data_IF_960919769312
#
_entry.id   IF_960919769312
#
_cell.length_a   1.000
_cell.length_b   1.000
_cell.length_c   1.000
_cell.angle_alpha   90.00
_cell.angle_beta   90.00
_cell.angle_gamma   90.00
#
_symmetry.space_group_name_H-M   'P 1'
#
loop_
_entity.id
_entity.type
_entity.pdbx_description
1 polymer ?
#
# COMPACT_ATOMS: atom_id res chain seq x y z
N UNK A 1 -3.45 -18.52 10.24
CA UNK A 1 -4.01 -19.08 9.76
C UNK A 1 -4.41 -18.23 8.24
N UNK A 2 -5.11 -17.01 8.44
CA UNK A 2 -5.67 -16.41 7.30
C UNK A 2 -4.36 -16.33 6.21
N UNK A 3 -2.93 -16.20 6.86
CA UNK A 3 -1.95 -15.33 5.97
C UNK A 3 -2.20 -16.84 5.05
N UNK A 4 -2.22 -18.10 5.50
CA UNK A 4 -2.22 -19.24 4.50
C UNK A 4 -3.13 -19.50 3.66
N UNK A 5 -4.80 -19.17 3.07
CA UNK A 5 -5.52 -19.26 2.85
C UNK A 5 -6.38 -18.29 2.39
N UNK A 6 -6.77 -17.13 3.14
CA UNK A 6 -7.45 -16.05 2.75
C UNK A 6 -6.39 -14.75 2.27
N UNK A 7 -5.62 -14.48 2.77
CA UNK A 7 -4.69 -13.21 2.53
C UNK A 7 -4.55 -13.63 0.77
N UNK A 8 -3.98 -14.46 0.36
CA UNK A 8 -4.16 -14.20 -1.31
C UNK A 8 -5.23 -14.29 -2.32
N UNK A 9 -6.71 -13.88 -1.51
CA UNK A 9 -7.62 -13.60 -2.12
C UNK A 9 -8.19 -12.33 -1.94
N UNK A 10 -7.49 -11.79 -0.58
CA UNK A 10 -7.91 -10.46 -0.03
C UNK A 10 -6.80 -9.74 0.29
N UNK A 11 -5.68 -9.34 -0.11
CA UNK A 11 -4.71 -8.86 0.09
C UNK A 11 -4.89 -6.98 -0.87
N UNK A 12 -5.39 -8.14 -1.97
CA UNK A 12 -5.54 -6.07 -2.93
C UNK A 12 -6.39 -5.11 -2.61
N UNK A 13 -6.50 -4.13 -3.26
CA UNK A 13 -7.66 -3.06 -3.24
C UNK A 13 -8.54 -3.64 -3.97
N UNK A 14 -8.20 -4.33 -4.52
CA UNK A 14 -9.57 -4.89 -6.02
C UNK A 14 -10.08 -6.33 -4.98
N UNK A 15 -9.58 -6.40 -3.89
CA UNK A 15 -10.16 -8.11 -2.99
C UNK A 15 -11.60 -7.84 -3.26
N UNK A 16 -12.57 -9.04 -3.27
CA UNK A 16 -13.75 -8.86 -3.47
C UNK A 16 -14.63 -8.49 -2.23
N UNK A 17 -15.63 -7.63 -2.19
CA UNK A 17 -16.31 -6.95 -1.76
C UNK A 17 -15.33 -5.88 -0.55
N UNK A 18 -13.86 -5.59 -1.22
CA UNK A 18 -12.83 -4.95 -0.91
C UNK A 18 -12.55 -5.34 0.77
N UNK A 19 -13.00 -6.62 1.45
CA UNK A 19 -12.17 -7.44 2.21
C UNK A 19 -11.34 -7.77 2.49
N UNK A 20 -10.47 -7.22 3.25
CA UNK A 20 -8.56 -7.05 3.81
C UNK A 20 -8.61 -7.62 4.95
N UNK A 21 -8.03 -8.80 4.37
CA UNK A 21 -7.89 -9.93 5.67
C UNK A 21 -6.37 -10.03 6.19
N UNK A 22 -5.61 -9.16 5.95
CA UNK A 22 -4.34 -9.12 5.91
C UNK A 22 -3.75 -7.90 7.56
N UNK A 23 -5.10 -7.88 7.82
CA UNK A 23 -4.53 -7.33 9.74
C UNK A 23 -5.95 -7.20 10.43
N UNK A 24 -5.47 -7.39 11.45
CA UNK A 24 -7.06 -6.99 12.75
C UNK A 24 -7.83 -6.04 11.87
N UNK A 25 -7.45 -5.05 11.88
CA UNK A 25 -8.04 -3.28 11.26
C UNK A 25 -8.41 -3.97 9.81
N UNK A 26 -8.03 -4.81 8.87
CA UNK A 26 -8.87 -4.99 7.55
C UNK A 26 -10.27 -5.96 7.97
N UNK A 27 -10.03 -6.91 8.96
CA UNK A 27 -10.98 -7.28 9.38
C UNK A 27 -12.02 -6.83 9.61
N UNK A 28 -11.79 -6.26 11.18
CA UNK A 28 -13.13 -5.36 11.37
C UNK A 28 -13.56 -4.10 11.08
N UNK A 29 -12.90 -3.71 10.03
CA UNK A 29 -13.51 -2.70 8.58
C UNK A 29 -14.49 -3.37 8.00
N UNK A 30 -14.12 -4.60 7.91
CA UNK A 30 -15.19 -5.66 7.11
C UNK A 30 -15.53 -5.18 5.29
N UNK A 31 -16.27 -5.47 5.13
CA UNK A 31 -16.27 -5.32 3.50
C UNK A 31 -17.73 -4.30 3.20
N UNK A 32 -17.50 -3.93 1.25
CA UNK A 32 -17.99 -2.90 0.51
C UNK A 32 -17.90 -2.82 -0.30
N UNK A 33 -19.45 -2.88 -1.09
CA UNK A 33 -19.74 -3.04 -2.51
C UNK A 33 -19.12 -2.11 -3.36
N UNK A 34 -18.36 -0.80 -2.53
CA UNK A 34 -17.69 -0.02 -3.41
C UNK A 34 -16.66 -0.33 -4.56
N UNK A 35 -16.47 0.04 -5.53
CA UNK A 35 -14.88 -0.54 -6.72
C UNK A 35 -14.26 0.73 -6.38
N UNK A 36 -13.31 0.38 -5.89
CA UNK A 36 -11.54 1.18 -5.85
C UNK A 36 -11.45 1.52 -7.33
N UNK A 37 -11.14 0.89 -8.00
CA UNK A 37 -10.60 0.62 -9.38
C UNK A 37 -11.95 0.39 -10.87
N UNK A 38 -12.43 1.71 -10.84
CA UNK A 38 -13.65 1.84 -12.04
C UNK A 38 -13.44 2.74 -13.25
N UNK A 39 -12.60 1.94 -14.31
CA UNK A 39 -11.62 2.45 -15.41
C UNK A 39 -13.06 3.45 -15.95
N UNK A 40 -14.49 3.55 -16.16
CA UNK A 40 -15.09 4.66 -16.50
C UNK A 40 -15.43 5.76 -15.44
N UNK A 41 -14.78 5.61 -14.57
CA UNK A 41 -15.13 6.83 -13.54
C UNK A 41 -14.24 8.88 -14.20
N UNK A 42 -15.15 9.46 -14.16
CA UNK A 42 -14.89 10.79 -14.43
C UNK A 42 -14.08 11.70 -13.34
N UNK A 43 -14.05 11.17 -11.87
CA UNK A 43 -14.02 12.03 -11.03
C UNK A 43 -12.95 11.20 -10.31
N UNK A 44 -12.32 11.45 -9.41
CA UNK A 44 -11.51 10.44 -8.10
C UNK A 44 -12.39 9.88 -7.37
N UNK A 45 -12.60 8.89 -6.59
CA UNK A 45 -13.70 8.37 -5.28
C UNK A 45 -12.54 8.76 -3.81
N UNK A 46 -13.47 8.54 -2.92
CA UNK A 46 -12.36 8.65 -1.74
C UNK A 46 -11.83 7.39 -1.95
N UNK A 47 -10.69 7.77 -1.44
CA UNK A 47 -9.95 6.50 -0.96
C UNK A 47 -9.78 5.80 0.47
N UNK A 48 -9.83 4.26 0.43
CA UNK A 48 -9.82 3.44 1.84
C UNK A 48 -9.23 2.42 2.19
N UNK A 49 -8.12 3.54 2.74
CA UNK A 49 -6.80 2.70 3.01
C UNK A 49 -6.12 2.62 4.22
N UNK A 50 -5.73 1.40 4.67
CA UNK A 50 -6.27 1.12 6.26
C UNK A 50 -5.30 2.24 6.44
N UNK A 51 -5.57 2.10 7.72
CA UNK A 51 -4.37 3.10 8.99
C UNK A 51 -3.94 4.46 8.20
N UNK A 52 -5.09 5.24 7.63
CA UNK A 52 -4.63 6.30 6.15
C UNK A 52 -6.11 7.17 6.68
N UNK A 53 -7.32 6.27 5.78
CA UNK A 53 -8.71 7.47 5.50
C UNK A 53 -9.36 6.91 6.50
N UNK A 54 -9.52 5.82 7.72
CA UNK A 54 -9.88 6.33 8.73
C UNK A 54 -9.36 5.42 9.56
N UNK A 55 -9.90 5.52 11.14
CA UNK A 55 -8.59 5.25 12.04
C UNK A 55 -9.20 4.27 13.11
N UNK A 56 -11.08 4.36 12.78
CA UNK A 56 -11.97 3.17 13.50
C UNK A 56 -12.86 2.73 13.12
N UNK A 57 -13.16 1.69 13.50
CA UNK A 57 -14.32 0.66 12.95
C UNK A 57 -15.94 1.65 12.37
N UNK A 58 -15.78 2.59 13.62
CA UNK A 58 -17.39 3.28 13.71
C UNK A 58 -16.73 4.67 12.38
N UNK A 59 -15.67 5.35 11.63
CA UNK A 59 -15.37 5.85 10.91
C UNK A 59 -15.62 4.94 9.63
N UNK A 60 -15.07 3.70 9.57
CA UNK A 60 -15.48 3.11 8.55
C UNK A 60 -16.76 2.32 8.11
N UNK A 61 -17.58 2.20 9.57
CA UNK A 61 -19.29 1.80 9.05
C UNK A 61 -19.77 3.58 7.92
N UNK A 62 -19.39 4.49 8.82
CA UNK A 62 -19.58 6.34 8.09
C UNK A 62 -19.10 6.16 6.70
N UNK A 63 -18.21 5.45 6.25
CA UNK A 63 -17.56 5.24 4.85
C UNK A 63 -18.33 3.98 3.63
N UNK A 64 -19.49 3.74 4.51
CA UNK A 64 -20.26 2.22 4.15
C UNK A 64 -19.70 1.13 3.94
N UNK A 65 -18.80 1.18 4.71
CA UNK A 65 -18.25 -0.75 5.21
C UNK A 65 -19.15 -1.25 6.15
N UNK A 66 -19.25 -2.56 6.57
CA UNK A 66 -20.15 -3.49 7.17
C UNK A 66 -19.44 -4.17 7.52
N UNK A 67 -19.67 -5.13 9.06
CA UNK A 67 -19.33 -6.46 9.01
C UNK A 67 -19.40 -7.97 8.74
N UNK A 68 -18.35 -8.43 8.24
CA UNK A 68 -18.01 -9.51 7.96
C UNK A 68 -18.09 -10.95 9.69
N UNK A 69 -17.84 -10.05 10.58
CA UNK A 69 -18.26 -10.85 11.90
C UNK A 69 -19.29 -10.10 12.13
N UNK A 70 -19.71 -10.88 13.52
CA UNK A 70 -20.45 -10.89 14.31
C UNK A 70 -20.06 -9.50 15.42
N UNK A 71 -21.01 -8.45 15.09
CA UNK A 71 -20.26 -7.05 16.07
C UNK A 71 -21.46 -6.82 17.22
N UNK A 72 -22.95 -7.68 17.12
CA UNK A 72 -23.88 -8.20 18.12
C UNK A 72 -23.38 -8.66 19.59
N UNK A 73 -24.31 -9.71 19.70
CA UNK A 73 -23.98 -10.23 20.99
C UNK A 73 -22.73 -11.53 21.06
N UNK A 74 -21.64 -11.16 21.31
CA UNK A 74 -20.72 -12.15 21.83
C UNK A 74 -20.85 -12.96 22.47
N UNK A 75 -21.48 -14.57 21.56
CA UNK A 75 -22.17 -15.81 22.43
C UNK A 75 -21.68 -16.92 20.99
N UNK A 76 -21.06 -17.86 21.74
CA UNK A 76 -20.48 -18.72 20.88
C UNK A 76 -21.20 -19.20 19.40
N UNK A 77 -22.38 -19.32 19.68
CA UNK A 77 -23.83 -19.68 18.63
C UNK A 77 -23.76 -18.48 17.75
N UNK A 78 -24.08 -17.42 18.02
CA UNK A 78 -24.73 -16.21 17.66
C UNK A 78 -23.56 -15.81 16.69
N UNK A 79 -22.01 -16.08 17.10
CA UNK A 79 -20.82 -15.46 16.27
C UNK A 79 -20.37 -16.43 15.40
N UNK A 80 -21.29 -17.56 15.12
CA UNK A 80 -21.14 -18.28 14.03
C UNK A 80 -22.34 -18.24 12.86
N UNK A 81 -23.98 -17.80 13.61
CA UNK A 81 -24.69 -17.96 12.91
C UNK A 81 -24.67 -16.50 12.01
N UNK A 82 -24.19 -15.21 12.54
CA UNK A 82 -24.80 -14.24 12.34
C UNK A 82 -23.28 -13.50 12.04
N UNK A 83 -21.91 -14.12 11.49
CA UNK A 83 -20.79 -14.00 10.99
C UNK A 83 -21.35 -14.67 9.39
N UNK A 84 -20.99 -13.47 8.26
CA UNK A 84 -21.14 -13.44 7.29
C UNK A 84 -19.55 -14.70 7.06
N UNK A 85 -18.61 -14.42 7.35
CA UNK A 85 -16.85 -15.55 7.33
C UNK A 85 -17.40 -16.66 7.85
N UNK A 86 -18.24 -16.54 8.83
CA UNK A 86 -18.20 -18.29 9.44
C UNK A 86 -19.54 -18.88 8.62
N UNK A 87 -20.40 -18.67 8.17
CA UNK A 87 -21.52 -19.12 6.72
C UNK A 87 -20.78 -19.13 5.83
N UNK A 88 -19.58 -18.30 5.38
CA UNK A 88 -19.26 -18.81 3.98
C UNK A 88 -18.41 -19.88 3.92
N UNK A 89 -17.79 -20.05 4.91
CA UNK A 89 -17.01 -20.75 4.98
C UNK A 89 -17.74 -22.29 5.67
N UNK A 90 -19.03 -22.14 5.81
CA UNK A 90 -19.62 -23.67 6.63
C UNK A 90 -20.10 -24.27 5.32
N UNK A 91 -21.05 -23.07 4.58
CA UNK A 91 -21.29 -23.66 3.01
C UNK A 91 -20.44 -23.66 1.98
N UNK A 92 -19.09 -23.53 2.19
CA UNK A 92 -18.14 -24.39 1.38
C UNK A 92 -18.09 -26.11 1.45
N UNK A 93 -18.32 -26.02 3.24
CA UNK A 93 -18.15 -27.62 3.65
C UNK A 93 -19.76 -28.63 3.38
N UNK A 94 -20.79 -27.52 3.08
CA UNK A 94 -21.65 -28.12 3.02
C UNK A 94 -22.01 -28.51 1.31
N UNK A 95 -21.68 -27.68 0.42
CA UNK A 95 -21.34 -27.85 -0.57
C UNK A 95 -20.20 -28.00 -1.15
N UNK A 96 -19.38 -28.84 -1.18
CA UNK A 96 -18.34 -29.05 -1.91
C UNK A 96 -18.24 -28.18 -3.30
N UNK A 97 -16.95 -28.40 -3.95
CA UNK A 97 -16.81 -27.93 -5.48
C UNK A 97 -16.92 -29.42 -6.30
N UNK A 98 -17.91 -29.62 -7.23
CA UNK A 98 -17.99 -30.68 -8.18
C UNK A 98 -16.59 -31.40 -8.72
N UNK A 99 -16.55 -32.72 -8.65
CA UNK A 99 -15.12 -33.74 -8.99
C UNK A 99 -14.90 -33.67 -10.36
N UNK A 100 -15.04 -32.28 -11.10
CA UNK A 100 -14.48 -31.44 -12.56
C UNK A 100 -13.42 -31.28 -12.38
N UNK A 101 -12.25 -31.49 -13.35
CA UNK A 101 -11.38 -30.82 -14.23
C UNK A 101 -11.21 -29.31 -14.15
N UNK A 102 -12.07 -28.53 -14.93
CA UNK A 102 -12.85 -27.73 -15.59
C UNK A 102 -14.14 -27.03 -14.76
N UNK A 103 -14.37 -26.24 -13.47
CA UNK A 103 -15.68 -25.70 -13.20
C UNK A 103 -16.63 -25.28 -14.55
N UNK A 104 -17.54 -25.58 -14.43
CA UNK A 104 -18.34 -25.10 -15.55
C UNK A 104 -19.12 -23.51 -15.25
N UNK A 105 -18.45 -22.98 -16.14
CA UNK A 105 -19.10 -21.22 -16.19
C UNK A 105 -20.99 -21.07 -15.92
N UNK A 106 -21.70 -22.25 -16.29
CA UNK A 106 -23.04 -21.88 -15.83
C UNK A 106 -23.33 -21.83 -14.31
N UNK A 107 -21.98 -22.49 -13.28
CA UNK A 107 -21.94 -22.40 -11.90
C UNK A 107 -21.17 -21.51 -11.40
N UNK A 108 -20.38 -21.28 -11.74
CA UNK A 108 -19.75 -19.96 -11.85
C UNK A 108 -19.07 -18.92 -12.72
N UNK A 109 -19.30 -17.51 -12.64
CA UNK A 109 -18.42 -16.46 -12.62
C UNK A 109 -16.94 -16.16 -12.54
N UNK A 110 -16.62 -16.40 -13.08
CA UNK A 110 -14.87 -16.45 -13.60
C UNK A 110 -14.53 -14.85 -14.47
N UNK A 111 -15.55 -13.97 -14.89
CA UNK A 111 -15.47 -12.96 -15.46
C UNK A 111 -14.56 -12.44 -14.86
N UNK A 112 -13.87 -10.51 -15.77
CA UNK A 112 -13.08 -9.81 -15.02
C UNK A 112 -13.97 -8.80 -14.89
N UNK A 113 -15.21 -8.64 -14.94
CA UNK A 113 -16.26 -7.65 -14.46
C UNK A 113 -17.06 -7.64 -13.98
N UNK A 114 -17.27 -9.43 -13.73
CA UNK A 114 -18.41 -9.68 -12.54
C UNK A 114 -18.88 -8.48 -11.68
N UNK A 115 -20.55 -8.75 -11.23
CA UNK A 115 -20.56 -8.09 -10.14
C UNK A 115 -20.59 -9.02 -8.50
N UNK A 116 -19.67 -8.21 -7.92
CA UNK A 116 -19.91 -8.65 -6.56
C UNK A 116 -21.56 -8.47 -5.75
N UNK A 117 -21.41 -9.72 -5.33
CA UNK A 117 -23.39 -9.76 -4.51
C UNK A 117 -22.48 -9.21 -2.74
N UNK A 118 -21.91 -9.53 -2.29
CA UNK A 118 -21.22 -8.81 -0.94
C UNK A 118 -22.15 -9.23 -0.23
N UNK A 119 -22.53 -10.59 0.43
CA UNK A 119 -23.70 -10.71 1.27
C UNK A 119 -23.26 -9.79 2.55
N UNK A 120 -24.65 -9.43 3.48
CA UNK A 120 -24.46 -9.02 4.66
C UNK A 120 -24.87 -10.08 5.82
N UNK A 121 -25.03 -9.54 7.04
CA UNK A 121 -25.83 -10.93 8.05
C UNK A 121 -27.20 -11.06 7.80
N UNK A 122 -27.49 -9.99 7.13
CA UNK A 122 -29.15 -9.64 7.25
C UNK A 122 -29.50 -10.79 5.69
N UNK A 123 -28.84 -10.93 5.27
CA UNK A 123 -29.01 -11.69 3.49
C UNK A 123 -28.65 -12.36 3.04
N UNK A 124 -27.03 -13.16 4.25
CA UNK A 124 -26.43 -14.08 3.77
C UNK A 124 -27.00 -15.51 3.42
N UNK A 125 -28.37 -16.05 4.09
CA UNK A 125 -28.94 -17.02 4.42
C UNK A 125 -29.54 -17.09 2.79
N UNK A 126 -30.27 -16.29 2.17
CA UNK A 126 -30.89 -16.38 0.99
C UNK A 126 -29.65 -16.26 -0.03
N UNK A 127 -28.56 -15.48 0.30
CA UNK A 127 -27.17 -15.56 -0.82
C UNK A 127 -27.02 -17.29 -1.06
N UNK A 128 -26.67 -18.09 0.48
CA UNK A 128 -26.34 -19.28 -0.10
C UNK A 128 -27.38 -20.11 -0.77
N UNK A 129 -28.71 -20.26 -0.41
CA UNK A 129 -29.89 -20.87 -0.92
C UNK A 129 -29.32 -20.79 -2.76
N UNK A 130 -29.58 -19.39 -3.08
CA UNK A 130 -29.84 -18.48 -4.17
C UNK A 130 -28.38 -19.38 -4.97
N UNK A 131 -27.08 -19.31 -4.28
CA UNK A 131 -25.97 -20.14 -4.90
C UNK A 131 -24.91 -20.82 -4.10
N UNK A 132 -25.50 -22.05 -3.87
CA UNK A 132 -25.25 -23.17 -3.19
C UNK A 132 -23.49 -23.88 -3.14
N UNK A 133 -23.05 -23.36 -4.44
CA UNK A 133 -21.52 -23.79 -5.01
C UNK A 133 -20.72 -22.31 -4.44
N UNK A 134 -21.15 -21.20 -4.00
CA UNK A 134 -19.98 -19.91 -3.93
C UNK A 134 -19.70 -20.04 -2.79
N UNK A 135 -20.07 -20.72 -1.80
CA UNK A 135 -18.89 -20.54 -0.18
C UNK A 135 -17.24 -20.48 -0.68
N UNK A 136 -16.96 -19.63 0.56
CA UNK A 136 -15.33 -19.07 0.63
C UNK A 136 -14.44 -20.39 0.72
N UNK A 137 -13.21 -20.61 0.08
CA UNK A 137 -12.51 -19.82 -0.98
C UNK A 137 -13.63 -20.29 -2.18
N UNK A 138 -14.07 -19.32 -2.75
CA UNK A 138 -14.74 -19.22 -4.07
C UNK A 138 -14.13 -19.89 -5.08
N UNK A 139 -14.62 -20.87 -6.03
CA UNK A 139 -13.75 -21.29 -7.03
C UNK A 139 -12.77 -22.62 -6.67
N UNK A 140 -12.31 -22.45 -5.32
CA UNK A 140 -11.19 -23.37 -4.65
C UNK A 140 -12.04 -24.43 -4.14
N UNK A 141 -11.01 -25.58 -3.86
CA UNK A 141 -11.25 -26.66 -3.07
C UNK A 141 -11.84 -26.17 -1.53
N UNK A 142 -12.31 -26.60 -0.44
CA UNK A 142 -12.68 -26.40 0.58
C UNK A 142 -11.34 -26.68 1.08
N UNK A 143 -11.31 -25.67 2.70
CA UNK A 143 -10.00 -26.03 3.82
C UNK A 143 -9.89 -27.09 4.36
N UNK A 144 -9.04 -27.60 4.39
CA UNK A 144 -8.09 -29.14 5.50
C UNK A 144 -9.28 -29.08 6.58
N UNK A 145 -10.17 -30.38 6.96
CA UNK A 145 -10.96 -30.13 8.58
C UNK A 145 -10.63 -29.50 8.93
N UNK A 146 -9.14 -29.65 9.64
CA UNK A 146 -8.53 -29.10 10.81
C UNK A 146 -8.09 -27.62 10.35
N UNK A 147 -8.10 -27.15 9.34
CA UNK A 147 -7.89 -25.75 9.54
C UNK A 147 -9.11 -24.95 9.42
N UNK A 148 -10.53 -25.72 9.05
CA UNK A 148 -11.31 -25.42 8.98
C UNK A 148 -11.82 -25.27 10.55
N UNK A 149 -11.21 -25.90 11.51
CA UNK A 149 -11.93 -26.16 13.14
C UNK A 149 -11.25 -25.38 13.51
N UNK A 150 -10.37 -24.76 12.90
CA UNK A 150 -9.25 -23.66 13.67
C UNK A 150 -9.86 -22.35 13.65
N UNK A 151 -9.81 -22.33 11.85
CA UNK A 151 -10.44 -20.96 11.95
C UNK A 151 -12.14 -20.41 12.41
N UNK A 152 -13.26 -21.82 12.69
CA UNK A 152 -14.24 -21.24 13.04
C UNK A 152 -14.25 -21.75 14.79
N UNK A 153 -13.34 -22.18 15.25
CA UNK A 153 -13.14 -22.39 16.45
C UNK A 153 -12.65 -20.95 16.79
N UNK A 154 -11.59 -20.05 16.05
CA UNK A 154 -11.55 -18.46 16.97
C UNK A 154 -12.94 -17.85 16.25
N UNK A 155 -13.65 -17.47 15.11
CA UNK A 155 -15.39 -17.33 14.97
C UNK A 155 -16.00 -17.31 15.80
N UNK A 156 -16.06 -18.41 16.32
CA UNK A 156 -16.51 -18.83 17.86
C UNK A 156 -16.51 -18.62 19.13
N UNK A 157 -15.35 -18.04 18.75
CA UNK A 157 -14.87 -17.22 20.31
C UNK A 157 -14.72 -15.78 19.99
N UNK A 158 -15.52 -14.80 19.04
CA UNK A 158 -15.89 -13.58 18.48
C UNK A 158 -14.65 -13.03 18.00
N UNK A 159 -13.60 -14.03 17.53
CA UNK A 159 -12.73 -13.43 16.68
C UNK A 159 -11.83 -12.66 17.17
N UNK A 160 -11.48 -12.85 18.23
CA UNK A 160 -10.69 -11.95 19.16
C UNK A 160 -9.11 -12.11 18.03
N UNK A 161 -8.50 -10.70 18.00
CA UNK A 161 -7.63 -10.36 17.47
C UNK A 161 -5.85 -9.80 18.26
N UNK A 162 -5.27 -10.22 18.08
CA UNK A 162 -3.59 -9.80 18.44
C UNK A 162 -3.22 -8.36 18.56
N UNK A 163 -2.87 -7.98 19.68
CA UNK A 163 -2.24 -6.30 19.76
C UNK A 163 -1.43 -6.53 18.65
N UNK A 164 -1.10 -5.29 18.61
CA UNK A 164 0.45 -5.48 18.06
C UNK A 164 1.65 -5.61 18.70
N UNK A 165 2.43 -5.87 18.24
CA UNK A 165 3.73 -6.47 19.11
C UNK A 165 4.60 -5.10 18.86
N UNK A 166 4.70 -5.10 20.49
CA UNK A 166 5.94 -4.01 20.78
C UNK A 166 7.25 -4.02 20.15
N UNK A 167 7.78 -2.99 20.10
CA UNK A 167 8.71 -2.64 19.33
C UNK A 167 10.18 -2.82 19.95
N UNK A 168 11.00 -3.58 20.21
CA UNK A 168 12.22 -3.66 20.71
C UNK A 168 12.72 -2.21 21.10
N UNK A 169 13.80 -2.15 21.77
CA UNK A 169 14.43 -0.99 22.46
C UNK A 169 15.87 -1.25 20.95
N UNK A 170 15.99 -1.89 20.79
CA UNK A 170 16.98 -1.78 19.40
C UNK A 170 16.58 -1.15 18.46
N UNK A 171 15.30 -2.18 17.88
CA UNK A 171 14.46 -1.00 16.75
C UNK A 171 14.53 0.31 17.37
N UNK A 172 13.74 0.67 18.19
CA UNK A 172 13.69 1.86 18.36
C UNK A 172 14.90 2.98 18.24
N UNK A 173 16.36 2.27 18.91
CA UNK A 173 17.13 3.14 19.08
C UNK A 173 17.33 3.57 17.25
N UNK A 174 17.50 2.90 15.93
CA UNK A 174 17.43 2.57 14.38
C UNK A 174 16.55 3.82 14.17
N UNK A 175 14.84 3.28 14.39
CA UNK A 175 14.18 4.28 14.38
C UNK A 175 14.30 5.67 14.37
N UNK A 176 14.95 5.75 15.95
CA UNK A 176 15.35 7.23 15.95
C UNK A 176 16.77 7.76 15.45
N UNK A 177 17.48 7.06 15.47
CA UNK A 177 18.61 7.29 14.29
C UNK A 177 18.14 7.80 12.60
N UNK A 178 17.43 6.92 12.51
CA UNK A 178 16.98 8.03 10.83
C UNK A 178 15.86 8.68 10.88
N UNK A 179 14.90 8.48 11.78
CA UNK A 179 14.46 10.35 12.05
C UNK A 179 15.12 11.59 12.36
N UNK A 180 15.87 11.02 13.07
CA UNK A 180 16.97 12.38 13.41
C UNK A 180 18.09 12.81 12.26
N UNK A 181 17.91 11.89 11.16
CA UNK A 181 18.55 12.13 9.99
C UNK A 181 17.95 12.95 8.88
N UNK A 182 16.43 12.27 8.92
CA UNK A 182 15.56 12.54 7.36
C UNK A 182 14.85 13.86 8.34
N UNK A 183 15.17 14.30 9.73
CA UNK A 183 14.07 15.23 9.74
C UNK A 183 14.96 16.88 10.37
N UNK A 184 16.40 16.88 10.46
CA UNK A 184 16.70 17.97 10.10
C UNK A 184 16.36 19.57 9.95
N UNK A 185 16.78 20.72 10.51
CA UNK A 185 16.06 21.68 9.72
C UNK A 185 16.32 22.34 8.81
N UNK A 186 17.61 22.39 7.71
CA UNK A 186 17.95 22.59 7.11
C UNK A 186 17.50 22.42 5.58
N UNK A 187 16.89 23.48 4.91
CA UNK A 187 16.45 23.43 3.69
C UNK A 187 16.87 22.49 2.95
N UNK A 188 18.57 22.13 2.84
CA UNK A 188 19.07 21.01 1.81
C UNK A 188 18.30 19.39 2.61
N UNK A 189 18.10 19.43 3.82
CA UNK A 189 17.64 18.20 4.55
C UNK A 189 16.17 18.33 3.84
N UNK A 190 15.33 19.14 3.87
CA UNK A 190 13.74 19.04 3.73
C UNK A 190 13.50 18.79 2.00
N UNK A 191 14.13 19.28 1.44
CA UNK A 191 13.90 19.12 0.14
C UNK A 191 14.93 17.12 -0.41
N UNK A 192 15.81 17.06 0.47
CA UNK A 192 16.37 15.94 0.16
C UNK A 192 15.08 14.41 1.00
N UNK A 193 15.00 14.77 2.01
CA UNK A 193 13.80 13.80 2.76
C UNK A 193 12.73 13.82 1.94
N UNK A 194 12.39 15.09 1.65
CA UNK A 194 11.06 15.18 0.45
C UNK A 194 11.55 13.83 -0.75
N UNK A 195 12.92 13.81 -1.38
CA UNK A 195 12.96 13.51 -2.57
C UNK A 195 13.16 12.00 -2.25
N UNK A 196 13.40 11.91 -0.99
CA UNK A 196 13.99 10.38 -0.85
C UNK A 196 12.35 9.46 -0.35
N UNK A 197 11.44 10.40 0.27
CA UNK A 197 9.99 10.11 0.59
C UNK A 197 9.58 9.90 -0.57
N UNK A 198 9.10 10.33 -1.64
CA UNK A 198 8.33 10.44 -2.80
C UNK A 198 9.03 9.49 -3.53
N UNK A 199 10.02 9.15 -3.61
CA UNK A 199 10.79 7.97 -4.46
C UNK A 199 10.43 6.88 -3.89
N UNK A 200 10.15 6.60 -2.16
CA UNK A 200 9.93 5.57 -1.47
C UNK A 200 9.40 5.47 -0.63
N UNK A 201 7.87 5.72 -0.79
CA UNK A 201 7.23 5.72 -0.33
C UNK A 201 5.65 4.36 0.09
N UNK A 202 6.50 3.96 -1.40
CA UNK A 202 5.64 2.35 -1.57
C UNK A 202 6.41 1.12 -1.11
N UNK A 203 7.83 1.48 -0.44
CA UNK A 203 8.65 0.56 0.20
C UNK A 203 8.56 -0.01 1.61
N UNK A 204 8.72 -1.19 2.02
CA UNK A 204 9.06 -1.90 3.12
C UNK A 204 10.24 -1.88 3.68
N UNK A 205 10.52 -0.43 4.82
CA UNK A 205 12.17 -0.21 5.56
C UNK A 205 12.48 -1.70 6.27
N UNK A 206 13.36 -2.17 6.34
CA UNK A 206 14.04 -2.72 7.06
C UNK A 206 15.20 -2.55 7.98
N UNK A 207 15.99 -2.65 9.29
CA UNK A 207 17.42 -2.77 9.39
C UNK A 207 18.16 -4.08 9.10
N UNK A 208 18.88 -3.95 8.06
CA UNK A 208 19.79 -5.01 8.42
C UNK A 208 20.95 -5.74 9.05
N UNK A 209 21.09 -4.64 10.00
CA UNK A 209 21.86 -4.47 11.10
C UNK A 209 21.09 -5.43 12.13
N UNK A 210 19.55 -5.82 11.95
CA UNK A 210 19.12 -6.27 13.21
C UNK A 210 19.16 -7.74 12.55
N UNK A 211 18.85 -8.70 13.70
CA UNK A 211 18.41 -9.66 13.65
C UNK A 211 16.81 -10.19 13.03
N UNK A 212 15.83 -9.16 14.44
CA UNK A 212 14.63 -8.87 13.98
C UNK A 212 13.91 -8.51 12.87
N UNK A 213 13.37 -9.35 12.34
CA UNK A 213 12.74 -8.97 10.78
C UNK A 213 11.08 -8.33 10.82
N UNK A 214 11.59 -7.08 11.14
CA UNK A 214 10.27 -5.96 11.44
C UNK A 214 10.71 -5.20 10.05
N UNK A 215 9.12 -5.16 9.23
CA UNK A 215 9.17 -3.99 8.53
C UNK A 215 8.42 -2.77 9.16
N UNK A 216 8.56 -1.63 7.74
CA UNK A 216 7.99 -0.29 8.26
C UNK A 216 7.81 0.63 6.93
N UNK A 217 6.99 1.76 6.99
CA UNK A 217 6.55 2.20 6.51
C UNK A 217 6.85 3.81 6.77
N UNK A 218 7.63 4.42 5.87
CA UNK A 218 7.98 5.63 6.05
C UNK A 218 6.82 6.76 5.51
N UNK A 219 6.46 7.33 6.05
CA UNK A 219 5.05 8.39 6.09
C UNK A 219 5.14 9.88 6.73
N UNK A 220 4.40 10.43 5.96
CA UNK A 220 4.93 12.34 6.53
C UNK A 220 3.45 12.41 7.66
N UNK A 221 4.55 13.19 8.37
CA UNK A 221 3.63 13.70 10.15
C UNK A 221 4.03 15.15 10.50
N UNK A 222 2.47 15.43 10.77
CA UNK A 222 2.72 16.78 11.13
C UNK A 222 3.09 17.02 12.41
N UNK A 223 3.82 16.26 13.11
CA UNK A 223 4.59 15.90 14.46
C UNK A 223 5.85 15.09 14.67
N UNK A 224 6.98 15.76 15.34
CA UNK A 224 8.04 16.05 14.99
C UNK A 224 7.95 14.51 16.09
N UNK A 225 9.80 13.89 15.63
CA UNK A 225 10.11 12.74 16.63
C UNK A 225 10.29 12.75 17.95
N UNK A 226 9.52 12.27 18.74
CA UNK A 226 9.33 12.22 19.95
C UNK A 226 7.99 12.72 20.30
N UNK A 227 7.35 12.87 19.35
CA UNK A 227 5.83 13.01 19.41
C UNK A 227 5.35 12.01 19.24
N UNK A 228 3.83 11.81 19.41
CA UNK A 228 2.61 10.55 18.82
C UNK A 228 2.90 10.96 17.25
N UNK A 229 2.87 10.14 16.59
CA UNK A 229 2.59 10.40 14.72
C UNK A 229 1.41 10.74 14.40
N UNK A 230 1.24 12.11 13.45
CA UNK A 230 0.11 13.14 13.17
C UNK A 230 0.41 12.40 11.88
N UNK A 231 -0.22 11.40 10.92
CA UNK A 231 0.16 10.73 9.85
C UNK A 231 -0.60 12.02 8.98
N UNK A 232 -0.27 12.44 7.68
CA UNK A 232 -0.59 12.99 6.96
C UNK A 232 -1.24 12.51 5.47
N UNK A 233 -2.61 12.22 5.55
CA UNK A 233 -2.64 10.99 4.38
C UNK A 233 -3.08 11.57 3.58
N UNK A 234 -2.30 12.28 1.94
CA UNK A 234 -2.69 12.70 0.91
C UNK A 234 -3.41 11.61 -0.02
N UNK A 235 -3.96 11.98 -1.32
CA UNK A 235 -3.83 10.60 -2.22
C UNK A 235 -2.65 10.84 -2.93
N UNK A 236 -1.65 11.18 -3.52
CA UNK A 236 -0.45 11.33 -3.87
C UNK A 236 0.52 12.00 -3.06
N UNK A 237 1.50 11.02 -2.50
CA UNK A 237 2.79 11.81 -1.98
C UNK A 237 3.15 12.64 -2.08
N UNK A 238 3.31 13.72 -3.26
CA UNK A 238 3.60 14.74 -3.60
C UNK A 238 2.46 16.18 -3.56
N UNK A 239 1.30 15.66 -3.02
CA UNK A 239 0.03 16.04 -2.82
C UNK A 239 0.16 17.70 -1.53
N UNK A 240 -0.08 19.16 -1.46
CA UNK A 240 0.10 19.69 -0.43
C UNK A 240 -0.56 18.77 1.06
N UNK A 241 0.66 19.10 1.85
CA UNK A 241 0.58 18.58 3.26
C UNK A 241 -0.50 19.30 3.87
N UNK A 242 -0.63 20.32 3.51
CA UNK A 242 -1.43 21.35 4.76
C UNK A 242 -0.80 21.95 6.00
N UNK A 243 0.44 21.67 6.36
CA UNK A 243 1.15 21.99 7.42
C UNK A 243 2.52 22.99 6.87
N UNK A 244 2.89 23.52 7.54
CA UNK A 244 4.24 24.38 6.88
C UNK A 244 5.28 23.80 7.04
N UNK A 245 5.59 22.42 8.34
CA UNK A 245 6.66 21.29 8.05
C UNK A 245 5.89 20.65 8.04
N UNK A 246 6.40 19.00 7.31
CA UNK A 246 6.37 18.17 7.37
C UNK A 246 7.80 17.13 8.39
N UNK A 247 7.44 16.17 9.19
CA UNK A 247 8.41 15.09 9.40
C UNK A 247 7.96 14.01 8.74
N UNK A 248 9.28 13.35 8.69
CA UNK A 248 9.16 12.24 8.11
C UNK A 248 9.80 10.81 8.74
N UNK A 249 8.40 9.82 9.37
CA UNK A 249 8.62 8.90 10.54
C UNK A 249 8.22 7.71 10.02
N UNK A 250 8.94 6.86 10.51
CA UNK A 250 9.04 5.36 10.88
C UNK A 250 7.54 4.78 11.68
N UNK A 251 6.97 4.39 11.04
CA UNK A 251 5.64 3.27 11.46
C UNK A 251 5.42 2.07 11.41
N UNK A 252 5.85 0.84 12.10
CA UNK A 252 5.78 -0.86 11.88
C UNK A 252 4.78 -0.97 10.90
N UNK A 253 5.26 -1.99 9.88
CA UNK A 253 3.65 -2.75 9.14
C UNK A 253 3.14 -3.30 9.74
N UNK A 254 1.75 -3.42 9.61
CA UNK A 254 0.62 -4.13 10.56
C UNK A 254 -0.07 -4.86 9.46
N UNK A 255 0.15 -4.75 8.06
CA UNK A 255 -0.73 -5.87 7.23
C UNK A 255 0.91 -7.07 7.37
N UNK A 256 -0.01 -8.18 6.78
CA UNK A 256 0.68 -9.33 6.06
C UNK A 256 1.63 -8.86 5.19
N UNK A 257 2.87 -9.28 4.75
CA UNK A 257 4.06 -9.17 3.86
C UNK A 257 3.30 -9.63 2.75
N UNK A 258 2.99 -9.06 1.61
CA UNK A 258 2.38 -9.95 0.36
C UNK A 258 3.33 -9.66 -0.76
N UNK A 259 3.67 -10.62 -1.53
CA UNK A 259 4.93 -10.52 -2.89
C UNK A 259 4.80 -9.50 -3.73
N UNK A 260 3.27 -8.96 -4.07
CA UNK A 260 2.59 -8.03 -4.59
C UNK A 260 2.72 -6.91 -4.96
N UNK A 261 2.88 -6.03 -3.07
CA UNK A 261 3.26 -4.94 -2.49
C UNK A 261 4.38 -4.90 -2.02
N UNK A 262 5.15 -6.23 -1.42
CA UNK A 262 6.49 -5.99 -0.69
C UNK A 262 7.27 -5.39 -1.34
N UNK A 263 8.03 -4.49 -1.29
CA UNK A 263 9.19 -3.73 -2.11
C UNK A 263 10.39 -3.43 -0.44
N UNK A 264 11.04 -4.65 -0.44
CA UNK A 264 12.04 -4.49 0.69
C UNK A 264 13.15 -3.46 0.62
N UNK A 265 13.35 -2.22 1.44
CA UNK A 265 14.49 -1.54 1.25
C UNK A 265 15.36 -1.28 2.69
N UNK A 266 16.68 -1.55 2.50
CA UNK A 266 17.44 -1.91 3.71
C UNK A 266 17.89 -0.44 4.04
N UNK A 267 17.83 -0.35 5.47
CA UNK A 267 18.61 0.93 6.48
C UNK A 267 19.56 0.19 7.04
N UNK A 268 20.74 0.73 6.38
CA UNK A 268 21.47 0.55 7.47
C UNK A 268 22.93 2.34 7.33
N UNK A 269 23.56 2.09 8.15
CA UNK A 269 24.81 3.02 8.76
C UNK A 269 25.61 3.34 7.32
N UNK A 270 25.73 2.82 6.24
CA UNK A 270 26.36 2.34 4.66
C UNK A 270 25.20 3.34 4.10
N UNK A 271 24.49 2.96 3.65
CA UNK A 271 23.03 4.08 3.26
C UNK A 271 23.50 5.34 3.62
N UNK A 272 22.96 5.64 5.02
CA UNK A 272 22.82 6.65 5.61
C UNK A 272 24.21 7.60 4.84
N UNK A 273 24.83 7.18 4.84
CA UNK A 273 26.56 8.01 5.19
C UNK A 273 26.45 8.23 3.34
N UNK A 274 25.63 7.38 2.49
CA UNK A 274 25.53 7.65 1.27
C UNK A 274 24.81 9.02 0.73
N UNK A 275 23.83 8.87 1.68
CA UNK A 275 22.62 9.75 1.04
C UNK A 275 22.80 11.02 1.69
N UNK A 276 23.57 10.99 2.94
CA UNK A 276 24.28 12.43 3.39
C UNK A 276 25.56 12.87 2.26
N UNK A 277 26.45 12.35 1.63
CA UNK A 277 27.27 12.70 0.79
C UNK A 277 26.90 13.51 -0.45
N UNK A 278 25.35 12.62 -0.63
CA UNK A 278 24.79 12.77 -2.04
C UNK A 278 24.10 14.01 -1.81
N UNK A 279 23.33 14.03 -1.15
CA UNK A 279 22.28 15.25 -0.70
C UNK A 279 22.41 16.18 0.15
N UNK A 280 23.26 16.22 0.79
CA UNK A 280 23.93 17.24 2.42
C UNK A 280 25.42 17.71 1.90
N UNK A 281 25.97 16.50 1.89
CA UNK A 281 27.86 17.08 1.80
C UNK A 281 27.80 17.77 0.32
N UNK A 282 27.08 17.74 -0.78
CA UNK A 282 27.16 17.91 -2.14
C UNK A 282 27.56 19.29 -1.86
N UNK A 283 27.69 19.92 -2.88
CA UNK A 283 28.21 21.47 -3.09
C UNK A 283 26.75 22.11 -4.04
N UNK A 284 26.23 22.61 -3.06
CA UNK A 284 24.66 23.46 -3.83
C UNK A 284 24.23 24.03 -3.10
N UNK A 285 23.32 24.90 -3.62
CA UNK A 285 22.25 25.78 -2.37
C UNK A 285 20.74 25.74 -2.55
N UNK A 286 20.07 25.91 -1.47
CA UNK A 286 18.73 25.54 -1.89
C UNK A 286 17.76 26.89 -1.20
N UNK A 287 17.56 27.80 -1.85
CA UNK A 287 17.21 28.96 -1.28
C UNK A 287 15.64 29.21 -0.77
N UNK A 288 14.80 27.82 -1.42
CA UNK A 288 13.68 28.10 -1.44
C UNK A 288 12.94 26.55 -0.95
N UNK A 289 12.21 26.09 -0.54
CA UNK A 289 11.91 24.67 -0.93
C UNK A 289 10.51 24.96 -2.19
N UNK A 290 10.47 23.71 -3.01
CA UNK A 290 9.71 23.56 -3.75
C UNK A 290 8.16 23.99 -3.50
N UNK A 291 7.45 23.84 -4.18
CA UNK A 291 5.74 23.94 -4.04
C UNK A 291 4.95 23.23 -4.23
N UNK A 292 3.97 22.90 -3.23
CA UNK A 292 2.92 21.91 -3.53
C UNK A 292 2.38 22.14 -4.42
N UNK A 293 1.99 23.20 -5.72
CA UNK A 293 0.92 23.12 -6.45
C UNK A 293 1.40 22.17 -7.58
N UNK A 294 -0.12 22.02 -8.39
CA UNK A 294 0.57 20.75 -8.92
C UNK A 294 1.27 20.48 -10.25
N UNK A 295 1.59 21.93 -10.58
CA UNK A 295 1.92 21.94 -11.77
C UNK A 295 3.73 21.70 -11.88
N UNK A 296 4.40 22.05 -10.28
CA UNK A 296 5.13 22.14 -9.78
C UNK A 296 5.66 20.47 -9.42
N UNK A 297 4.79 19.91 -8.41
CA UNK A 297 4.75 18.81 -7.88
C UNK A 297 4.76 17.68 -8.10
N UNK A 298 3.94 17.55 -9.20
CA UNK A 298 3.65 16.42 -10.60
C UNK A 298 5.23 16.44 -10.97
N UNK A 299 6.07 17.27 -11.45
CA UNK A 299 7.11 17.06 -11.54
C UNK A 299 8.74 17.02 -11.17
N UNK A 300 9.33 16.11 -10.79
CA UNK A 300 10.39 15.97 -10.41
C UNK A 300 11.71 16.85 -10.44
N UNK A 301 11.58 17.14 -12.12
CA UNK A 301 12.52 18.14 -12.87
C UNK A 301 12.37 19.85 -12.24
N UNK A 302 10.95 20.01 -12.29
CA UNK A 302 10.66 21.31 -11.89
C UNK A 302 11.07 21.37 -9.87
N UNK A 303 10.39 20.13 -9.65
CA UNK A 303 10.33 19.74 -7.56
C UNK A 303 11.58 20.01 -7.18
N UNK A 304 12.75 18.98 -8.10
CA UNK A 304 14.06 18.51 -7.13
C UNK A 304 15.12 19.58 -8.17
N UNK A 305 14.72 20.77 -8.70
CA UNK A 305 15.49 21.20 -10.16
C UNK A 305 17.25 21.56 -9.18
N UNK A 306 16.60 21.91 -7.52
CA UNK A 306 18.05 22.44 -6.76
C UNK A 306 18.88 21.28 -6.47
N UNK A 307 18.30 20.39 -6.52
CA UNK A 307 19.09 18.99 -6.23
C UNK A 307 20.00 18.24 -7.31
N UNK A 308 21.41 18.26 -7.28
CA UNK A 308 22.22 18.01 -8.00
C UNK A 308 21.90 16.88 -9.13
N UNK A 309 21.57 17.21 -10.17
CA UNK A 309 21.36 15.63 -11.18
C UNK A 309 22.46 14.27 -10.59
N UNK A 310 23.49 14.52 -10.65
CA UNK A 310 24.46 13.70 -9.82
C UNK A 310 24.12 13.13 -8.70
N UNK A 311 23.40 13.48 -7.93
CA UNK A 311 22.84 12.96 -6.61
C UNK A 311 21.66 12.49 -6.62
N UNK A 312 20.65 13.04 -7.96
CA UNK A 312 19.30 12.25 -8.01
C UNK A 312 19.44 11.17 -8.44
N UNK A 313 20.73 10.72 -9.56
CA UNK A 313 20.61 9.77 -10.29
C UNK A 313 21.50 9.07 -9.58
N UNK A 314 22.47 9.10 -8.94
CA UNK A 314 23.60 7.91 -7.98
C UNK A 314 21.89 7.19 -7.13
N UNK A 315 21.25 7.89 -6.28
CA UNK A 315 20.34 7.52 -5.61
C UNK A 315 19.31 6.50 -6.53
N UNK A 316 18.75 6.82 -7.85
CA UNK A 316 17.99 6.25 -8.38
C UNK A 316 18.54 4.56 -8.11
N UNK A 317 20.00 4.74 -9.14
CA UNK A 317 20.92 4.09 -9.47
C UNK A 317 21.29 2.82 -8.40
N UNK A 318 21.27 3.03 -7.27
CA UNK A 318 21.93 2.74 -5.87
C UNK A 318 20.80 1.05 -5.58
N UNK A 319 19.41 1.98 -6.14
CA UNK A 319 18.61 0.71 -5.57
C UNK A 319 17.90 0.81 -7.01
N UNK A 320 18.44 0.10 -8.54
CA UNK A 320 17.40 0.43 -9.46
C UNK A 320 16.68 -0.67 -9.31
N UNK A 321 16.51 -1.88 -8.94
CA UNK A 321 15.72 -2.42 -8.43
C UNK A 321 13.94 -2.13 -7.89
N UNK A 322 14.92 -1.40 -6.66
CA UNK A 322 13.43 -1.01 -6.13
C UNK A 322 12.68 0.06 -6.91
N UNK A 323 13.66 0.54 -7.56
CA UNK A 323 13.34 1.82 -8.58
C UNK A 323 12.28 1.06 -9.42
N UNK A 324 12.35 -0.42 -10.18
CA UNK A 324 12.23 -0.54 -11.13
C UNK A 324 10.60 -1.54 -10.49
N UNK A 325 10.85 -2.09 -9.05
CA UNK A 325 9.61 -2.56 -8.57
C UNK A 325 8.48 -2.05 -8.40
N UNK A 326 8.75 -0.24 -8.20
CA UNK A 326 7.51 0.69 -8.00
C UNK A 326 6.99 1.22 -8.76
N UNK A 327 7.48 0.82 -9.74
CA UNK A 327 6.84 1.04 -11.33
C UNK A 327 5.87 -0.15 -11.93
N UNK A 328 6.38 -1.35 -11.11
CA UNK A 328 5.84 -2.37 -11.68
C UNK A 328 4.81 -3.68 -11.11
N UNK A 329 5.19 -2.74 -9.64
CA UNK A 329 4.06 -3.80 -8.27
C UNK A 329 3.45 -2.19 -8.22
N UNK A 330 2.06 -3.43 -7.61
CA UNK A 330 0.86 -2.28 -6.76
C UNK A 330 -0.16 -3.43 -6.52
N UNK A 331 -1.11 -2.75 -6.42
CA UNK A 331 -2.33 -3.60 -5.08
C UNK A 331 -3.54 -3.83 -5.80
N UNK A 332 -3.44 -4.03 -7.19
CA UNK A 332 -4.17 -4.21 -8.03
C UNK A 332 -4.10 -6.16 -8.58
N UNK A 333 -5.00 -6.63 -7.93
CA UNK A 333 -4.51 -8.17 -8.06
C UNK A 333 -5.45 -8.98 -9.20
N UNK A 334 -6.18 -8.64 -10.25
CA UNK A 334 -7.00 -8.91 -10.87
C UNK A 334 -7.29 -7.61 -12.21
N UNK A 335 -7.21 -7.95 -13.69
CA UNK A 335 -8.09 -6.84 -14.28
C UNK A 335 -7.11 -6.60 -15.13
N UNK A 336 -7.96 -5.72 -16.31
CA UNK A 336 -6.70 -4.95 -17.02
C UNK A 336 -6.21 -3.76 -16.98
N UNK A 337 -6.89 -2.74 -15.69
CA UNK A 337 -6.54 -1.40 -14.84
C UNK A 337 -5.14 -1.62 -14.15
N UNK A 338 -4.52 -2.92 -14.14
CA UNK A 338 -3.45 -3.25 -13.69
C UNK A 338 -2.12 -2.86 -14.68
N UNK A 339 -2.32 -3.18 -15.68
CA UNK A 339 -1.90 -2.74 -16.93
C UNK A 339 -1.76 -1.86 -17.89
N UNK A 340 -3.04 -0.93 -17.68
CA UNK A 340 -3.23 0.02 -18.75
C UNK A 340 -2.33 1.67 -18.09
N UNK A 341 -1.27 1.42 -16.86
CA UNK A 341 -0.42 2.41 -16.46
C UNK A 341 1.46 2.09 -17.32
N UNK A 342 1.11 1.86 -18.07
CA UNK A 342 2.76 1.22 -18.43
C UNK A 342 2.25 0.93 -20.02
N UNK A 343 3.43 1.59 -21.00
CA UNK A 343 3.08 1.76 -22.42
C UNK A 343 3.85 0.11 -22.87
N UNK A 344 3.55 -1.03 -23.23
CA UNK A 344 3.40 -2.23 -23.67
C UNK A 344 5.12 -2.43 -24.52
N UNK A 345 5.71 -1.27 -25.01
CA UNK A 345 7.18 -1.54 -25.49
C UNK A 345 7.81 -0.61 -24.73
N UNK A 346 8.45 -0.38 -23.46
CA UNK A 346 9.77 0.48 -23.23
C UNK A 346 10.96 -0.02 -23.30
N UNK A 347 11.99 0.64 -23.52
CA UNK A 347 13.16 0.22 -23.22
C UNK A 347 13.84 1.04 -21.48
N UNK A 348 14.54 0.66 -20.82
CA UNK A 348 15.26 0.87 -19.40
C UNK A 348 16.57 0.97 -19.39
N UNK A 349 17.23 2.46 -19.82
CA UNK A 349 18.81 2.53 -19.88
C UNK A 349 19.24 3.29 -18.79
N UNK A 350 20.45 2.36 -18.33
CA UNK A 350 21.02 3.27 -17.82
C UNK A 350 22.59 3.63 -17.59
N UNK A 351 22.51 4.72 -17.36
CA UNK A 351 23.99 5.12 -17.68
C UNK A 351 24.67 6.12 -16.84
N UNK A 352 25.93 6.16 -16.63
CA UNK A 352 27.42 6.49 -15.72
C UNK A 352 26.69 7.76 -15.17
N UNK A 353 26.53 7.94 -14.01
CA UNK A 353 26.01 9.60 -14.02
C UNK A 353 27.63 10.34 -13.78
N UNK A 354 28.91 9.82 -13.96
CA UNK A 354 29.98 10.37 -14.13
C UNK A 354 30.18 10.38 -15.57
N UNK A 355 29.10 10.44 -16.44
CA UNK A 355 29.27 10.62 -17.78
C UNK A 355 27.86 11.84 -18.52
N UNK A 356 26.94 11.80 -17.55
CA UNK A 356 25.55 12.13 -18.07
C UNK A 356 25.41 13.57 -16.55
N UNK A 357 25.64 13.15 -15.77
CA UNK A 357 25.53 14.42 -14.68
C UNK A 357 26.18 15.96 -14.46
N UNK A 358 26.04 16.84 -15.69
CA UNK A 358 26.90 17.48 -15.53
C UNK A 358 25.87 19.22 -15.90
N UNK A 359 26.19 20.19 -15.32
CA UNK A 359 24.92 21.29 -15.63
C UNK A 359 24.69 21.81 -16.89
N UNK A 360 25.04 21.46 -17.97
CA UNK A 360 24.79 21.16 -19.35
C UNK A 360 23.58 20.30 -19.05
N UNK A 361 23.63 19.20 -18.85
CA UNK A 361 22.72 17.51 -18.71
C UNK A 361 21.45 18.49 -17.91
N UNK A 362 21.61 19.41 -16.96
CA UNK A 362 20.68 19.60 -15.83
C UNK A 362 19.76 20.88 -16.68
N UNK A 363 20.39 22.14 -17.25
CA UNK A 363 19.92 22.74 -18.00
C UNK A 363 18.87 22.31 -19.03
N UNK A 364 19.89 21.37 -19.23
CA UNK A 364 19.10 20.64 -20.95
C UNK A 364 17.20 20.20 -20.37
N UNK A 365 17.62 19.47 -19.31
CA UNK A 365 16.52 18.91 -18.52
C UNK A 365 15.44 19.68 -18.07
N UNK A 366 15.85 20.90 -17.49
CA UNK A 366 14.91 22.05 -17.11
C UNK A 366 14.48 22.92 -18.16
N UNK A 367 15.01 22.55 -19.23
CA UNK A 367 14.74 23.19 -20.52
C UNK A 367 13.27 22.50 -21.48
N UNK A 368 13.33 21.36 -21.03
CA UNK A 368 12.48 20.15 -21.46
C UNK A 368 11.57 19.73 -20.48
N UNK A 369 11.17 20.90 -19.17
CA UNK A 369 10.10 20.03 -18.48
C UNK A 369 8.85 20.29 -18.90
N UNK A 370 8.39 21.31 -19.58
CA UNK A 370 7.13 21.31 -20.03
C UNK A 370 6.94 20.21 -20.87
N UNK A 371 7.63 19.60 -22.13
CA UNK A 371 7.86 18.10 -22.93
C UNK A 371 7.87 16.94 -21.72
N UNK A 372 8.04 16.96 -20.74
CA UNK A 372 8.72 15.74 -19.71
C UNK A 372 7.24 15.88 -18.87
N UNK A 373 6.85 16.94 -18.71
CA UNK A 373 5.34 16.78 -18.16
C UNK A 373 4.27 15.88 -18.07
N UNK A 374 4.32 14.65 -17.26
CA UNK A 374 3.65 13.92 -17.15
C UNK A 374 1.94 14.19 -16.92
N UNK A 375 1.45 15.08 -18.64
CA UNK A 375 0.15 14.85 -18.26
C UNK A 375 -0.65 13.85 -18.19
N UNK A 376 -1.18 13.72 -17.30
CA UNK A 376 -2.04 12.19 -16.47
C UNK A 376 -2.44 13.21 -15.30
N UNK A 377 -3.19 13.99 -15.44
CA UNK A 377 -4.11 14.35 -13.90
C UNK A 377 -5.12 13.31 -14.32
N UNK A 378 -5.15 12.38 -14.96
CA UNK A 378 -6.51 11.27 -14.71
C UNK A 378 -5.72 10.18 -14.97
N UNK A 379 -5.55 8.99 -13.91
CA UNK A 379 -4.83 8.00 -13.46
C UNK A 379 -4.04 7.54 -13.86
N UNK A 380 -3.19 7.50 -12.64
CA UNK A 380 -1.94 6.49 -12.28
C UNK A 380 -0.97 6.76 -10.98
N UNK A 381 -1.34 5.97 -9.59
CA UNK A 381 -0.32 6.53 -8.41
C UNK A 381 1.23 5.91 -9.27
N UNK A 382 2.06 5.81 -10.02
CA UNK A 382 2.72 5.31 -10.42
C UNK A 382 3.55 6.65 -11.02
N UNK A 383 5.06 6.26 -10.60
CA UNK A 383 5.57 7.39 -10.83
C UNK A 383 6.34 7.08 -12.29
N UNK A 384 5.43 7.66 -12.97
CA UNK A 384 5.78 7.72 -14.74
C UNK A 384 6.86 9.13 -15.21
N UNK A 385 7.16 10.12 -14.39
CA UNK A 385 8.52 11.05 -14.22
C UNK A 385 9.55 10.94 -13.38
N UNK A 386 9.45 9.67 -12.78
CA UNK A 386 11.12 9.66 -11.69
C UNK A 386 12.26 10.44 -12.52
N UNK A 387 12.53 9.99 -13.35
CA UNK A 387 13.83 10.36 -14.31
C UNK A 387 13.96 11.59 -14.66
N UNK A 388 14.76 12.35 -13.69
CA UNK A 388 14.91 13.70 -14.79
C UNK A 388 16.33 13.59 -14.13
#
# INVERSE_FOLDING_TARGET
MLDKRCVVCHACYDAPCQLKLTSPEGIDRGASKALVYQGARLRATAPTRLYEDAVSTGEWREHGFYPVLNERLQRADANIEAGVMAQLLIQKQQFPLPQETILDDDDFDFSLDRSFFCPTSDNVHSYMEENPLWGMPYGLPALANDEQQILLGWLRQGATMSAPVPLSDDLVKRIDKWESYLNQDSLKQQISSRYIYEHLFLSHFYFSDVEEKQFFNLVRSSTPPGEPVKRIATRRPYEDPGVDRVYYRLIPERETIVDKTHMPFALNDQRMQKWKEWFVDADYKVEKLPSYEAHVASNPILAFADIPVRSRYKFLLDEAQNTIMAYIKGPVCRGQLALNVINDHFWVFFVDPDKSGTQETNDFFRSQAETCDCRGNWTATLPRCLTG
#
